data_IF_326947189298
#
_entry.id   IF_326947189298
#
_cell.length_a   1.000
_cell.length_b   1.000
_cell.length_c   1.000
_cell.angle_alpha   90.00
_cell.angle_beta   90.00
_cell.angle_gamma   90.00
#
_symmetry.space_group_name_H-M   'P 1'
#
loop_
_entity.id
_entity.type
_entity.pdbx_description
1 polymer ?
#
# COMPACT_ATOMS: atom_id res chain seq x y z
N UNK A 1 -5.59 -37.97 -32.89
CA UNK A 1 -4.13 -37.45 -32.74
C UNK A 1 -4.77 -35.71 -32.37
N UNK A 2 -4.40 -35.41 -31.31
CA UNK A 2 -4.89 -34.32 -30.78
C UNK A 2 -3.56 -33.66 -31.50
N UNK A 3 -4.08 -32.03 -32.16
CA UNK A 3 -3.79 -31.02 -32.60
C UNK A 3 -2.71 -30.45 -31.57
N UNK A 4 -1.80 -29.84 -31.69
CA UNK A 4 -0.57 -29.17 -30.95
C UNK A 4 -1.32 -27.96 -30.25
N UNK A 5 -2.02 -27.35 -31.50
CA UNK A 5 -2.91 -26.07 -30.99
C UNK A 5 -3.95 -26.42 -29.89
N UNK A 6 -4.45 -27.32 -29.83
CA UNK A 6 -5.44 -27.32 -28.95
C UNK A 6 -4.42 -27.74 -27.66
N UNK A 7 -3.53 -28.48 -27.74
CA UNK A 7 -2.95 -28.77 -26.77
C UNK A 7 -2.33 -27.48 -25.59
N UNK A 8 -1.84 -26.29 -26.80
CA UNK A 8 -1.01 -25.36 -26.20
C UNK A 8 -2.18 -24.14 -25.91
N UNK A 9 -3.69 -24.21 -26.58
CA UNK A 9 -4.64 -23.55 -26.53
C UNK A 9 -5.38 -24.09 -24.56
N UNK A 10 -5.30 -25.33 -24.24
CA UNK A 10 -6.03 -25.54 -22.93
C UNK A 10 -5.04 -25.51 -21.91
N UNK A 11 -3.69 -25.65 -21.94
CA UNK A 11 -2.68 -25.03 -21.05
C UNK A 11 -2.45 -23.84 -20.67
N UNK A 12 -2.87 -23.00 -21.81
CA UNK A 12 -2.86 -21.59 -21.98
C UNK A 12 -3.88 -21.27 -21.00
N UNK A 13 -5.09 -21.43 -21.44
CA UNK A 13 -6.26 -21.34 -21.08
C UNK A 13 -6.39 -21.62 -19.59
N UNK A 14 -5.81 -22.78 -19.00
CA UNK A 14 -5.24 -23.31 -17.43
C UNK A 14 -5.05 -22.30 -16.59
N UNK A 15 -3.52 -21.80 -17.23
CA UNK A 15 -2.54 -21.14 -16.49
C UNK A 15 -2.89 -19.46 -16.54
N UNK A 16 -3.84 -18.90 -17.52
CA UNK A 16 -4.10 -18.00 -17.11
C UNK A 16 -5.18 -17.49 -16.79
N UNK A 17 -6.27 -18.55 -15.98
CA UNK A 17 -7.47 -18.99 -15.18
C UNK A 17 -6.73 -19.31 -14.25
N UNK A 18 -5.22 -19.57 -13.68
CA UNK A 18 -4.90 -20.13 -12.74
C UNK A 18 -3.99 -18.99 -11.41
N UNK A 19 -3.94 -17.96 -11.66
CA UNK A 19 -3.61 -16.58 -11.33
C UNK A 19 -1.46 -16.60 -11.41
N UNK A 20 -1.36 -17.47 -12.84
CA UNK A 20 -0.11 -16.77 -13.08
C UNK A 20 0.29 -16.05 -13.78
N UNK A 21 1.23 -15.20 -13.68
CA UNK A 21 1.49 -14.27 -14.53
C UNK A 21 1.49 -14.03 -16.26
N UNK A 22 0.42 -13.67 -16.65
CA UNK A 22 0.90 -13.22 -18.32
C UNK A 22 1.92 -13.56 -19.10
N UNK A 23 2.85 -12.96 -18.22
CA UNK A 23 4.58 -13.13 -19.12
C UNK A 23 4.92 -14.38 -19.21
N UNK A 24 4.65 -15.11 -17.44
CA UNK A 24 5.23 -16.29 -17.71
C UNK A 24 4.24 -17.31 -18.05
N UNK A 25 3.14 -16.73 -18.37
CA UNK A 25 2.00 -18.10 -19.36
C UNK A 25 2.76 -17.91 -20.43
N UNK A 26 3.34 -16.44 -21.92
CA UNK A 26 4.08 -16.52 -22.66
C UNK A 26 4.95 -17.09 -22.41
N UNK A 27 5.68 -16.63 -21.90
CA UNK A 27 7.22 -17.97 -22.04
C UNK A 27 6.93 -18.85 -22.15
N UNK A 28 6.19 -19.79 -21.09
CA UNK A 28 6.41 -21.00 -21.19
C UNK A 28 5.46 -21.72 -22.27
N UNK A 29 4.62 -21.33 -22.80
CA UNK A 29 3.98 -21.43 -24.00
C UNK A 29 4.28 -21.55 -25.35
N UNK A 30 5.42 -20.43 -25.25
CA UNK A 30 6.43 -20.61 -26.33
C UNK A 30 7.51 -21.98 -25.99
N UNK A 31 8.03 -22.36 -24.84
CA UNK A 31 8.90 -23.21 -24.55
C UNK A 31 8.22 -24.53 -24.77
N UNK A 32 6.67 -24.94 -24.22
CA UNK A 32 6.30 -25.99 -24.84
C UNK A 32 5.80 -26.30 -26.24
N UNK A 33 5.46 -25.25 -27.25
CA UNK A 33 5.47 -25.06 -28.52
C UNK A 33 6.50 -25.76 -29.21
N UNK A 34 7.92 -25.12 -28.35
CA UNK A 34 9.14 -25.71 -29.31
C UNK A 34 9.25 -27.25 -29.16
N UNK A 35 9.22 -27.56 -27.52
CA UNK A 35 9.03 -29.07 -27.75
C UNK A 35 8.55 -29.84 -28.32
N UNK A 36 6.85 -29.45 -28.10
CA UNK A 36 6.09 -30.50 -29.06
C UNK A 36 6.51 -30.36 -30.81
N UNK A 37 6.78 -29.32 -31.48
CA UNK A 37 7.45 -29.25 -32.63
C UNK A 37 8.34 -30.20 -32.97
N UNK A 38 9.65 -30.18 -32.02
CA UNK A 38 10.66 -30.85 -31.83
C UNK A 38 10.06 -32.50 -31.95
N UNK A 39 8.84 -32.62 -31.08
CA UNK A 39 8.94 -34.05 -31.04
C UNK A 39 8.47 -34.48 -31.59
N UNK A 40 7.28 -33.98 -32.64
CA UNK A 40 6.63 -34.14 -33.64
C UNK A 40 7.76 -34.39 -35.16
N UNK A 41 8.31 -33.74 -35.69
CA UNK A 41 9.57 -34.11 -36.37
C UNK A 41 10.33 -34.68 -36.19
N UNK A 42 10.92 -35.53 -34.89
CA UNK A 42 11.53 -36.76 -35.08
C UNK A 42 10.64 -37.74 -34.77
N UNK A 43 9.05 -37.68 -35.19
CA UNK A 43 8.40 -38.86 -34.67
C UNK A 43 7.41 -39.23 -33.77
N UNK A 44 7.42 -38.71 -32.58
CA UNK A 44 7.46 -39.14 -31.65
C UNK A 44 5.59 -38.27 -31.04
N UNK A 45 4.82 -39.03 -30.50
CA UNK A 45 3.71 -38.13 -30.13
C UNK A 45 3.68 -37.29 -29.00
N UNK A 46 2.61 -36.39 -29.09
CA UNK A 46 2.45 -35.39 -28.03
C UNK A 46 2.78 -35.39 -26.63
N UNK A 47 1.78 -36.89 -26.49
CA UNK A 47 2.08 -37.31 -25.25
C UNK A 47 3.21 -37.93 -24.68
N UNK A 48 4.16 -38.13 -24.83
CA UNK A 48 5.88 -38.37 -24.50
C UNK A 48 6.21 -36.88 -24.30
N UNK A 49 5.36 -35.73 -24.27
CA UNK A 49 6.20 -34.70 -23.77
C UNK A 49 5.19 -33.68 -22.74
N UNK A 50 3.78 -33.89 -22.44
CA UNK A 50 3.12 -33.45 -21.82
C UNK A 50 2.52 -34.56 -20.79
N UNK A 51 2.68 -35.62 -20.91
CA UNK A 51 2.08 -36.97 -20.43
C UNK A 51 0.62 -37.21 -21.06
N UNK A 52 0.06 -38.64 -20.18
CA UNK A 52 -0.97 -39.06 -20.25
C UNK A 52 -2.32 -38.00 -19.86
N UNK A 53 -2.15 -37.16 -19.12
CA UNK A 53 -2.57 -36.48 -18.68
C UNK A 53 -2.18 -34.58 -18.67
N UNK A 54 -2.46 -34.14 -19.26
CA UNK A 54 -2.88 -32.99 -19.43
C UNK A 54 -2.89 -31.68 -18.63
N UNK A 55 -4.22 -32.13 -18.02
CA UNK A 55 -4.47 -31.13 -16.37
C UNK A 55 -3.87 -31.29 -15.75
N UNK A 56 -3.03 -32.70 -15.68
CA UNK A 56 -1.60 -32.62 -14.50
C UNK A 56 -0.83 -32.19 -14.91
N UNK A 57 -0.33 -32.08 -15.70
CA UNK A 57 0.69 -31.19 -15.98
C UNK A 57 0.86 -29.79 -16.29
N UNK A 58 -0.06 -28.98 -16.45
CA UNK A 58 -0.29 -27.83 -16.18
C UNK A 58 -0.55 -27.39 -14.69
N UNK A 59 -0.74 -28.54 -14.06
CA UNK A 59 -1.18 -27.78 -12.81
C UNK A 59 0.09 -27.78 -12.07
N UNK A 60 0.66 -28.79 -12.34
CA UNK A 60 2.24 -29.05 -12.08
C UNK A 60 3.12 -28.08 -12.16
N UNK A 61 3.56 -27.51 -13.29
CA UNK A 61 3.74 -26.15 -13.82
C UNK A 61 3.09 -24.81 -12.83
N UNK A 62 1.42 -24.68 -13.21
CA UNK A 62 1.22 -23.76 -12.80
C UNK A 62 1.53 -23.54 -11.13
N UNK A 63 1.60 -24.77 -10.40
CA UNK A 63 1.81 -24.63 -9.02
C UNK A 63 3.08 -23.82 -8.71
N UNK A 64 4.34 -24.20 -9.07
CA UNK A 64 5.59 -23.16 -9.09
C UNK A 64 5.46 -21.78 -8.98
N UNK A 65 4.66 -21.23 -10.16
CA UNK A 65 4.29 -19.86 -10.18
C UNK A 65 3.49 -19.39 -9.22
N UNK A 66 2.43 -20.21 -8.68
CA UNK A 66 1.24 -20.13 -8.00
C UNK A 66 2.17 -19.87 -6.44
N UNK A 67 3.41 -20.39 -6.25
CA UNK A 67 4.27 -20.16 -4.95
C UNK A 67 3.73 -19.25 -4.06
N UNK A 68 2.51 -18.98 -2.89
CA UNK A 68 2.44 -17.57 -2.44
C UNK A 68 3.86 -16.54 -1.84
N UNK A 69 3.93 -15.20 -1.82
CA UNK A 69 5.13 -14.69 -1.63
C UNK A 69 5.66 -15.84 -0.46
N UNK A 70 7.35 -15.80 -0.98
CA UNK A 70 7.71 -16.44 0.30
C UNK A 70 7.41 -16.58 1.81
N UNK A 71 7.64 -17.45 2.30
CA UNK A 71 7.31 -17.07 4.24
C UNK A 71 8.72 -16.35 4.66
N UNK A 72 9.39 -15.71 3.98
CA UNK A 72 10.65 -15.05 4.33
C UNK A 72 10.18 -13.69 4.04
N UNK A 73 9.81 -13.75 3.05
CA UNK A 73 9.16 -12.33 2.61
C UNK A 73 8.17 -11.53 3.78
N UNK A 74 7.13 -12.52 3.28
CA UNK A 74 5.96 -11.92 5.01
C UNK A 74 6.78 -11.85 6.25
N UNK A 75 7.36 -12.31 6.43
CA UNK A 75 8.37 -12.70 7.90
C UNK A 75 9.34 -11.19 7.87
N UNK A 76 10.06 -10.88 6.90
CA UNK A 76 10.74 -9.87 6.57
C UNK A 76 9.72 -8.52 6.81
N UNK A 77 8.41 -8.08 6.05
CA UNK A 77 8.07 -7.27 6.49
C UNK A 77 7.16 -7.10 7.56
N UNK A 78 6.46 -8.58 7.85
CA UNK A 78 6.04 -8.50 9.89
C UNK A 78 7.24 -7.70 10.86
N UNK A 79 8.50 -8.16 10.49
CA UNK A 79 9.61 -8.13 11.19
C UNK A 79 9.79 -6.52 11.46
N UNK A 80 9.24 -5.92 9.99
CA UNK A 80 10.01 -4.46 9.73
C UNK A 80 8.27 -3.85 9.60
N UNK A 81 7.24 -4.15 10.33
CA UNK A 81 6.41 -3.49 10.66
C UNK A 81 6.14 -3.95 12.66
N UNK A 82 6.98 -4.79 12.98
CA UNK A 82 7.07 -4.86 14.44
C UNK A 82 8.08 -3.70 15.28
N UNK A 83 9.15 -3.62 14.54
CA UNK A 83 10.17 -3.12 14.95
C UNK A 83 9.97 -1.76 14.90
N UNK A 84 9.08 -1.25 13.59
CA UNK A 84 8.43 0.04 13.53
C UNK A 84 7.89 0.68 15.42
N UNK A 85 6.97 -0.73 15.21
CA UNK A 85 5.69 -0.21 16.69
C UNK A 85 6.67 -0.55 17.95
N UNK A 86 7.76 -1.26 18.26
CA UNK A 86 8.47 -1.68 18.92
C UNK A 86 9.26 -0.16 19.19
N UNK A 87 10.00 0.39 18.41
CA UNK A 87 10.87 1.45 18.24
C UNK A 87 9.94 2.68 19.61
N UNK A 88 9.22 3.22 18.88
CA UNK A 88 7.55 3.55 19.18
C UNK A 88 7.27 3.77 20.30
N UNK A 89 6.95 2.49 21.16
CA UNK A 89 6.81 2.35 22.47
C UNK A 89 8.07 2.58 23.17
N UNK A 90 9.64 2.31 23.08
CA UNK A 90 10.22 2.56 23.54
C UNK A 90 10.19 4.50 23.79
N UNK A 91 10.49 4.73 22.64
CA UNK A 91 10.03 6.68 22.53
C UNK A 91 9.04 6.93 23.91
N UNK A 92 7.92 6.70 23.41
CA UNK A 92 6.88 7.20 24.58
C UNK A 92 7.25 6.80 25.95
N UNK A 93 7.46 5.41 25.83
CA UNK A 93 8.24 4.87 27.35
C UNK A 93 9.05 6.06 27.50
N UNK A 94 9.94 6.20 27.31
CA UNK A 94 11.38 7.20 27.89
C UNK A 94 11.23 8.80 27.92
N UNK A 95 10.22 9.07 27.13
CA UNK A 95 9.45 10.26 26.85
C UNK A 95 8.63 10.79 28.47
N UNK A 96 7.80 9.34 28.62
CA UNK A 96 6.99 9.30 29.78
C UNK A 96 8.04 9.22 31.32
N UNK A 97 8.84 8.20 31.01
CA UNK A 97 9.99 8.16 32.36
C UNK A 97 10.36 9.38 32.29
N UNK A 98 11.42 10.18 31.68
CA UNK A 98 11.85 11.65 31.62
C UNK A 98 11.02 12.43 32.42
N UNK A 99 9.88 12.60 32.12
CA UNK A 99 8.84 13.44 32.64
C UNK A 99 8.13 13.26 34.36
N UNK A 100 8.34 11.60 34.70
CA UNK A 100 8.24 11.05 35.91
C UNK A 100 9.61 11.78 36.78
N UNK A 101 10.49 11.18 36.21
CA UNK A 101 12.13 11.27 37.12
C UNK A 101 12.11 12.95 37.13
N UNK A 102 11.58 13.80 36.05
CA UNK A 102 11.57 15.21 36.62
C UNK A 102 10.84 15.75 37.49
N UNK A 103 9.62 15.20 37.93
CA UNK A 103 8.84 15.29 38.64
C UNK A 103 9.10 14.63 40.07
N UNK A 104 10.07 13.62 40.07
CA UNK A 104 10.47 12.93 40.97
C UNK A 104 12.12 13.80 41.73
N UNK A 105 12.26 14.28 40.74
CA UNK A 105 13.93 14.53 41.06
C UNK A 105 14.15 15.99 40.79
N UNK A 106 13.20 16.90 39.93
CA UNK A 106 13.72 18.11 39.50
C UNK A 106 13.60 19.17 40.71
N UNK A 107 14.13 20.21 40.06
CA UNK A 107 13.99 21.59 40.99
C UNK A 107 12.64 21.91 41.28
N UNK A 108 12.29 21.89 42.49
CA UNK A 108 10.62 22.61 43.69
C UNK A 108 11.17 24.38 43.43
N UNK A 109 9.86 25.00 43.00
CA UNK A 109 9.39 25.86 42.90
C UNK A 109 8.44 26.53 44.28
N UNK A 110 8.10 27.13 45.01
CA UNK A 110 7.42 26.91 45.98
C UNK A 110 5.58 28.27 45.72
N UNK A 111 4.79 27.51 46.71
CA UNK A 111 3.57 27.89 46.29
C UNK A 111 2.66 28.93 45.11
N UNK A 112 2.95 30.49 45.39
CA UNK A 112 2.26 30.73 44.77
C UNK A 112 2.02 31.07 42.99
N UNK A 113 3.25 30.58 42.22
CA UNK A 113 3.45 30.77 40.78
C UNK A 113 2.93 29.10 40.14
N UNK A 114 3.35 28.17 41.33
CA UNK A 114 3.00 27.22 40.28
C UNK A 114 1.71 26.37 40.79
N UNK A 115 1.05 27.08 41.75
CA UNK A 115 -0.16 26.90 41.95
C UNK A 115 -1.44 27.68 41.19
N UNK A 116 -0.81 28.65 40.06
CA UNK A 116 -1.50 29.30 39.17
C UNK A 116 -0.95 28.52 38.06
N UNK A 117 0.25 27.70 37.80
CA UNK A 117 0.40 27.16 36.73
C UNK A 117 0.29 26.19 36.32
N UNK A 118 -0.40 25.26 37.39
CA UNK A 118 -0.95 24.27 37.44
C UNK A 118 -2.57 23.78 36.77
N UNK A 119 -3.25 24.96 36.88
CA UNK A 119 -4.51 25.63 36.31
C UNK A 119 -4.37 25.93 34.80
N UNK A 120 -3.35 26.84 34.52
CA UNK A 120 -3.35 27.26 33.14
C UNK A 120 -2.98 25.80 32.47
N UNK A 121 -2.10 24.73 33.20
CA UNK A 121 -1.83 23.51 32.12
C UNK A 121 -3.00 22.78 32.05
N UNK A 122 -3.92 22.40 33.13
CA UNK A 122 -4.90 21.91 33.18
C UNK A 122 -5.66 22.56 31.86
N UNK A 123 -6.01 24.34 32.18
CA UNK A 123 -6.68 24.62 30.91
C UNK A 123 -6.72 24.58 29.54
N UNK A 124 -5.03 24.77 30.01
CA UNK A 124 -4.95 24.90 28.41
C UNK A 124 -5.05 23.50 28.03
N UNK A 125 -4.65 22.70 28.46
CA UNK A 125 -4.90 20.66 27.73
C UNK A 125 -6.20 20.64 27.54
N UNK A 126 -7.18 20.83 28.17
CA UNK A 126 -8.76 20.83 27.80
C UNK A 126 -9.02 21.71 26.77
N UNK A 127 -8.88 22.84 26.95
CA UNK A 127 -8.97 24.02 25.51
C UNK A 127 -8.38 23.22 24.20
N UNK A 128 -7.48 22.72 23.94
CA UNK A 128 -6.51 22.64 22.82
C UNK A 128 -7.34 20.81 22.48
N UNK A 129 -7.47 20.19 23.49
CA UNK A 129 -7.90 19.22 23.00
C UNK A 129 -9.79 18.99 22.71
N UNK A 130 -10.42 19.75 23.04
CA UNK A 130 -11.91 20.32 22.70
C UNK A 130 -11.44 21.04 21.07
N UNK A 131 -10.72 22.06 21.35
CA UNK A 131 -10.38 22.69 19.70
C UNK A 131 -9.88 21.56 18.78
N UNK A 132 -9.18 20.35 19.10
CA UNK A 132 -9.17 19.35 18.05
C UNK A 132 -10.04 18.65 17.86
N UNK A 133 -11.25 18.60 18.59
CA UNK A 133 -12.28 17.31 18.62
C UNK A 133 -13.29 18.37 17.14
N UNK A 134 -13.22 19.62 17.54
CA UNK A 134 -13.87 21.01 16.56
C UNK A 134 -13.06 20.74 15.26
N UNK A 135 -11.87 20.61 15.17
CA UNK A 135 -11.01 21.12 14.15
C UNK A 135 -11.26 19.41 12.85
N UNK A 136 -11.08 18.46 13.66
CA UNK A 136 -10.45 17.19 13.38
C UNK A 136 -9.31 16.98 12.45
N UNK A 137 -8.40 17.84 12.78
CA UNK A 137 -7.64 17.93 11.77
C UNK A 137 -5.58 17.26 12.76
N UNK A 138 -5.92 17.04 13.85
CA UNK A 138 -4.87 16.30 14.36
C UNK A 138 -3.10 17.37 14.91
N UNK A 139 -3.70 18.79 14.56
CA UNK A 139 -2.75 20.01 14.87
C UNK A 139 -2.68 20.16 16.06
N UNK A 140 -3.43 20.37 17.12
CA UNK A 140 -3.64 21.14 18.34
C UNK A 140 -3.15 19.46 19.39
N UNK A 141 -3.42 18.23 19.19
CA UNK A 141 -3.32 17.31 19.75
C UNK A 141 -1.72 17.43 20.35
N UNK A 142 -0.79 17.75 19.93
CA UNK A 142 0.66 17.60 20.05
C UNK A 142 1.04 18.42 21.07
N UNK A 143 0.27 19.79 21.36
CA UNK A 143 0.14 20.80 21.93
C UNK A 143 -0.31 20.46 23.44
N UNK A 144 -1.50 19.44 23.16
CA UNK A 144 -2.71 19.20 24.29
C UNK A 144 -1.51 18.09 25.09
N UNK A 145 -1.25 17.38 24.16
CA UNK A 145 -0.37 16.64 24.72
C UNK A 145 1.32 16.96 25.65
N UNK A 146 1.36 18.21 25.17
CA UNK A 146 2.80 18.47 25.87
C UNK A 146 1.84 19.40 27.22
N UNK A 147 0.94 19.90 26.98
CA UNK A 147 0.18 20.88 27.69
C UNK A 147 -0.02 19.58 29.19
N UNK A 148 -0.47 18.18 28.99
CA UNK A 148 -0.49 17.45 29.96
C UNK A 148 0.85 17.08 30.64
N UNK A 149 1.76 16.84 30.03
CA UNK A 149 3.14 16.67 30.34
C UNK A 149 3.67 17.90 31.65
N UNK A 150 3.08 19.18 30.82
CA UNK A 150 3.72 20.03 32.06
C UNK A 150 2.79 20.29 32.91
N UNK A 151 1.45 19.95 33.36
CA UNK A 151 0.46 19.87 34.22
C UNK A 151 1.20 18.98 34.94
N UNK A 152 1.50 17.50 34.67
CA UNK A 152 2.02 16.62 35.71
C UNK A 152 3.35 17.17 36.19
N UNK A 153 4.19 17.74 36.06
CA UNK A 153 5.15 18.44 36.36
C UNK A 153 5.02 19.93 37.37
N UNK A 154 3.80 20.31 37.16
CA UNK A 154 3.29 21.44 38.34
C UNK A 154 2.68 20.70 38.63
N UNK A 155 1.82 19.55 39.47
CA UNK A 155 1.23 19.10 40.11
C UNK A 155 2.71 18.18 41.57
N UNK A 156 3.69 17.90 40.78
CA UNK A 156 5.35 17.56 41.36
C UNK A 156 5.95 19.02 41.94
N UNK A 157 5.31 19.98 41.64
CA UNK A 157 5.90 21.47 42.03
C UNK A 157 7.35 21.42 41.41
N UNK A 158 7.47 21.02 40.41
CA UNK A 158 8.78 21.28 39.18
C UNK A 158 8.63 22.65 38.84
N UNK A 159 9.80 23.47 39.08
CA UNK A 159 10.05 24.62 38.10
C UNK A 159 9.45 25.11 37.46
N UNK A 160 8.88 26.12 36.79
CA UNK A 160 8.08 26.91 35.64
C UNK A 160 8.49 26.61 34.62
N UNK A 161 9.98 27.39 34.65
CA UNK A 161 10.98 27.23 32.87
C UNK A 161 11.22 25.85 33.01
N UNK A 162 11.22 24.75 33.81
CA UNK A 162 11.09 23.31 33.68
C UNK A 162 10.26 23.01 32.79
N UNK A 163 8.65 22.92 33.34
CA UNK A 163 7.41 22.97 32.86
C UNK A 163 7.32 23.69 30.98
N UNK A 164 7.51 24.58 31.28
CA UNK A 164 7.84 25.58 29.71
C UNK A 164 8.51 24.34 28.69
N UNK A 165 9.38 24.44 29.36
CA UNK A 165 11.38 23.31 27.79
C UNK A 165 9.78 22.25 27.99
N UNK A 166 9.37 21.52 29.21
CA UNK A 166 9.16 20.09 28.84
C UNK A 166 8.23 20.22 28.00
N UNK A 167 6.88 20.99 27.82
CA UNK A 167 5.78 21.50 27.18
C UNK A 167 6.34 21.86 25.57
N UNK A 168 7.56 22.22 25.24
CA UNK A 168 8.02 22.88 23.85
C UNK A 168 8.40 21.72 23.43
N UNK A 169 9.17 20.64 23.99
CA UNK A 169 9.82 19.60 23.52
C UNK A 169 8.88 18.51 23.69
N UNK A 170 8.07 18.25 24.50
CA UNK A 170 7.05 16.83 24.06
C UNK A 170 6.40 17.37 23.04
N UNK A 171 5.05 18.65 22.38
CA UNK A 171 4.79 19.20 21.99
C UNK A 171 5.58 18.92 20.63
N UNK A 172 6.93 19.39 19.98
CA UNK A 172 7.91 18.98 19.06
C UNK A 172 7.57 17.36 18.69
N UNK A 173 8.20 16.90 19.89
CA UNK A 173 8.54 15.55 19.94
C UNK A 173 7.44 14.67 19.51
N UNK A 174 5.51 15.06 19.88
CA UNK A 174 4.49 14.92 19.52
C UNK A 174 4.07 15.11 18.08
N UNK A 175 4.96 16.34 17.79
CA UNK A 175 4.66 16.56 16.49
C UNK A 175 4.94 15.90 15.08
N UNK A 176 6.65 15.60 15.58
CA UNK A 176 7.26 15.59 14.48
C UNK A 176 7.30 13.63 14.61
N UNK A 177 6.63 13.37 15.50
CA UNK A 177 5.70 11.92 15.69
C UNK A 177 4.90 11.59 14.68
N UNK A 178 3.63 12.51 15.01
CA UNK A 178 2.23 12.43 14.41
C UNK A 178 2.49 12.60 13.01
N UNK A 179 3.28 13.31 12.39
CA UNK A 179 4.08 13.80 10.97
C UNK A 179 4.51 12.33 10.31
N UNK A 180 5.42 11.84 10.65
CA UNK A 180 6.21 10.85 11.04
C UNK A 180 5.06 9.27 10.59
N UNK A 181 4.04 9.23 11.04
CA UNK A 181 3.28 8.37 11.23
C UNK A 181 1.70 8.45 10.11
N UNK A 182 1.77 9.96 10.22
CA UNK A 182 0.67 9.91 9.62
C UNK A 182 0.64 9.93 7.76
N UNK A 183 2.29 9.60 7.98
CA UNK A 183 2.87 9.64 6.19
C UNK A 183 2.76 7.55 6.08
N UNK A 184 2.42 6.77 7.12
CA UNK A 184 2.41 5.78 6.94
C UNK A 184 1.52 4.72 6.57
N UNK A 185 0.65 5.35 7.20
CA UNK A 185 -0.86 4.49 6.82
C UNK A 185 -1.16 4.71 5.36
N UNK A 186 -0.74 3.65 5.11
CA UNK A 186 -1.21 3.04 3.15
C UNK A 186 -1.04 3.63 2.07
N UNK A 187 -0.45 3.09 1.49
CA UNK A 187 -1.05 2.12 0.67
C UNK A 187 -2.59 1.97 0.98
N UNK A 188 -3.22 3.02 1.45
CA UNK A 188 -4.93 2.59 0.88
C UNK A 188 -5.18 2.30 -0.33
N UNK A 189 -5.85 0.97 -0.31
CA UNK A 189 -6.10 0.32 -1.71
C UNK A 189 -6.91 1.76 -2.75
N UNK A 190 -6.04 1.47 -3.75
CA UNK A 190 -6.03 2.50 -4.51
C UNK A 190 -7.62 3.32 -4.77
N UNK A 191 -7.49 4.27 -4.05
CA UNK A 191 -9.11 4.94 -4.26
C UNK A 191 -9.56 5.74 -5.14
N UNK A 192 -10.51 5.72 -5.80
CA UNK A 192 -10.30 6.43 -7.28
C UNK A 192 -10.12 5.56 -8.54
N UNK A 193 -9.82 5.97 -9.29
CA UNK A 193 -9.16 5.12 -10.91
C UNK A 193 -8.03 4.34 -10.52
N UNK A 194 -7.09 4.40 -9.48
CA UNK A 194 -6.02 3.54 -9.92
C UNK A 194 -6.52 2.57 -8.97
N UNK A 195 -7.56 1.76 -8.29
CA UNK A 195 -8.00 0.72 -8.10
C UNK A 195 -8.51 -0.26 -9.57
N UNK A 196 -8.48 0.58 -10.67
CA UNK A 196 -8.58 -0.24 -11.55
C UNK A 196 -7.28 -1.00 -12.69
N UNK A 197 -6.20 -0.52 -12.28
CA UNK A 197 -4.95 -1.13 -12.42
C UNK A 197 -5.02 -2.59 -12.69
N UNK A 198 -4.52 -3.20 -13.33
CA UNK A 198 -4.59 -4.47 -13.90
C UNK A 198 -6.19 -4.77 -14.13
N UNK A 199 -7.23 -3.96 -14.18
CA UNK A 199 -8.59 -4.10 -14.36
C UNK A 199 -8.83 -4.58 -15.80
N UNK A 200 -9.89 -5.13 -16.91
CA UNK A 200 -9.94 -4.80 -18.09
C UNK A 200 -11.10 -4.64 -18.38
N UNK A 201 -11.04 -3.73 -19.37
CA UNK A 201 -12.27 -2.80 -20.19
C UNK A 201 -12.73 -3.19 -21.47
N UNK A 202 -13.75 -2.15 -21.76
CA UNK A 202 -13.95 -1.80 -22.79
C UNK A 202 -13.79 -0.65 -24.00
N UNK A 203 -12.86 -0.77 -24.69
CA UNK A 203 -13.09 0.77 -25.34
C UNK A 203 -14.71 1.10 -26.07
N UNK A 204 -15.26 2.14 -25.47
CA UNK A 204 -16.20 2.94 -26.11
C UNK A 204 -16.15 4.37 -26.86
N UNK A 205 -15.35 4.73 -26.82
CA UNK A 205 -14.98 6.00 -27.29
C UNK A 205 -13.27 5.57 -28.13
N UNK A 206 -12.92 5.99 -29.09
CA UNK A 206 -11.58 5.94 -30.08
C UNK A 206 -10.82 6.65 -28.78
N UNK A 207 -9.54 5.59 -28.47
CA UNK A 207 -8.60 6.23 -27.83
C UNK A 207 -7.27 7.03 -29.22
N UNK A 208 -7.15 7.97 -28.75
CA UNK A 208 -6.20 8.87 -30.01
C UNK A 208 -4.97 9.13 -29.57
N UNK A 209 -3.96 8.89 -30.21
CA UNK A 209 -2.77 8.87 -29.97
C UNK A 209 -2.11 10.66 -29.20
N UNK A 210 -2.48 11.11 -30.10
CA UNK A 210 -1.95 12.15 -30.60
C UNK A 210 -2.64 13.06 -29.45
N UNK A 211 -3.91 12.97 -28.73
CA UNK A 211 -4.57 14.07 -28.06
C UNK A 211 -4.51 13.61 -27.19
N UNK A 212 -4.21 11.94 -26.80
CA UNK A 212 -5.17 11.48 -25.45
C UNK A 212 -5.67 11.00 -25.24
N UNK A 213 -7.19 11.53 -25.89
CA UNK A 213 -8.73 11.29 -25.54
C UNK A 213 -9.50 10.19 -26.11
N UNK A 214 -10.03 9.52 -25.24
CA UNK A 214 -11.15 8.05 -25.42
C UNK A 214 -11.49 7.94 -23.87
N UNK A 215 -12.44 6.89 -24.23
CA UNK A 215 -12.88 6.23 -22.78
C UNK A 215 -12.48 5.05 -23.46
N UNK A 216 -13.28 3.99 -22.15
CA UNK A 216 -13.02 3.03 -21.39
C UNK A 216 -14.06 2.69 -20.64
N UNK A 217 -15.00 1.10 -20.45
CA UNK A 217 -15.67 1.15 -19.57
C UNK A 217 -15.10 -0.02 -18.79
N UNK A 218 -15.01 0.14 -17.77
CA UNK A 218 -14.07 -0.73 -16.79
C UNK A 218 -15.19 -1.35 -15.65
N UNK A 219 -15.49 -2.94 -15.59
CA UNK A 219 -16.71 -2.72 -14.86
C UNK A 219 -17.53 -2.05 -15.46
N UNK A 220 -18.50 -1.28 -14.51
CA UNK A 220 -20.02 -0.53 -14.34
C UNK A 220 -19.39 0.86 -14.95
N UNK A 221 -18.15 1.13 -14.70
CA UNK A 221 -17.91 2.84 -14.28
C UNK A 221 -17.12 3.18 -16.08
N UNK A 222 -17.36 4.73 -16.50
CA UNK A 222 -16.86 5.30 -17.50
C UNK A 222 -15.56 6.03 -17.07
N UNK A 223 -14.38 5.38 -17.70
CA UNK A 223 -13.54 6.36 -17.84
C UNK A 223 -12.33 7.32 -19.06
N UNK A 224 -12.34 7.97 -18.60
CA UNK A 224 -10.82 8.53 -19.50
C UNK A 224 -10.04 7.92 -19.99
N UNK A 225 -9.91 7.72 -20.88
CA UNK A 225 -8.18 6.34 -21.08
C UNK A 225 -7.25 7.05 -22.01
N UNK A 226 -6.07 6.86 -22.25
CA UNK A 226 -4.97 7.25 -23.11
C UNK A 226 -4.32 5.73 -23.24
N UNK A 227 -3.78 5.69 -24.24
CA UNK A 227 -2.39 4.74 -24.34
C UNK A 227 -0.92 5.63 -25.10
N UNK A 228 0.30 4.58 -24.46
CA UNK A 228 1.25 4.95 -25.09
C UNK A 228 1.94 4.24 -25.99
N UNK A 229 1.24 3.61 -26.88
CA UNK A 229 1.23 2.37 -28.03
C UNK A 229 1.40 3.42 -29.24
N UNK A 230 2.14 3.67 -30.25
CA UNK A 230 1.94 4.41 -31.44
C UNK A 230 0.81 4.01 -31.98
N UNK A 231 -0.14 3.64 -31.87
CA UNK A 231 -0.73 3.35 -32.12
C UNK A 231 -2.86 3.73 -31.50
N UNK A 232 -3.60 4.24 -32.65
CA UNK A 232 -5.08 4.96 -31.88
C UNK A 232 -5.88 3.62 -31.87
N UNK A 233 -6.34 3.52 -30.52
CA UNK A 233 -7.59 2.01 -29.99
C UNK A 233 -8.56 1.99 -30.37
N UNK A 234 -9.48 1.83 -31.41
CA UNK A 234 -10.73 1.45 -32.58
C UNK A 234 -11.53 1.24 -31.14
N UNK A 235 -12.89 1.54 -31.19
CA UNK A 235 -14.11 1.26 -30.56
C UNK A 235 -14.62 0.08 -30.34
N UNK A 236 -14.76 -0.59 -29.11
CA UNK A 236 -14.96 -2.26 -28.98
C UNK A 236 -13.78 -3.12 -28.48
N UNK A 237 -12.36 -2.48 -28.66
CA UNK A 237 -11.52 -3.49 -28.59
C UNK A 237 -11.20 -3.37 -26.95
N UNK A 238 -11.13 -4.98 -26.63
CA UNK A 238 -11.06 -5.35 -25.48
C UNK A 238 -9.51 -4.43 -24.72
N UNK A 239 -9.25 -3.96 -23.58
CA UNK A 239 -7.66 -3.09 -22.89
C UNK A 239 -7.88 -3.84 -21.61
N UNK A 240 -6.68 -3.66 -21.21
CA UNK A 240 -6.09 -3.51 -19.84
C UNK A 240 -5.34 -2.22 -19.36
N UNK A 241 -5.66 -1.93 -18.26
CA UNK A 241 -5.31 -0.87 -17.55
C UNK A 241 -3.75 -1.05 -16.63
N UNK A 242 -3.06 -0.45 -17.87
CA UNK A 242 -1.52 -0.91 -17.16
C UNK A 242 -1.08 0.06 -16.36
N UNK A 243 -1.76 1.27 -16.21
CA UNK A 243 -1.43 2.43 -15.30
C UNK A 243 -2.64 3.52 -15.48
N UNK A 244 -2.40 4.71 -13.82
CA UNK A 244 -3.21 5.74 -14.17
C UNK A 244 -2.33 7.04 -14.02
N UNK A 245 -2.36 7.94 -14.74
CA UNK A 245 -2.20 9.25 -15.14
C UNK A 245 -3.03 10.19 -14.86
N UNK A 246 -3.07 11.22 -13.83
CA UNK A 246 -4.51 12.25 -13.04
C UNK A 246 -4.90 11.51 -13.09
N UNK A 247 -6.29 11.74 -14.06
CA UNK A 247 -7.60 11.34 -14.39
C UNK A 247 -7.89 10.57 -15.60
N UNK A 248 -7.13 10.14 -15.99
CA UNK A 248 -6.95 9.07 -17.04
C UNK A 248 -6.51 7.62 -16.62
N UNK A 249 -7.33 6.34 -17.06
CA UNK A 249 -6.42 5.36 -17.22
C UNK A 249 -5.56 5.21 -18.38
N UNK A 250 -4.32 4.50 -18.01
CA UNK A 250 -3.32 4.48 -19.45
C UNK A 250 -3.50 2.56 -19.94
N UNK A 251 -4.25 2.61 -20.51
CA UNK A 251 -4.53 1.46 -21.45
C UNK A 251 -3.81 0.77 -22.62
N UNK A 252 -3.84 -0.48 -22.68
CA UNK A 252 -3.37 -1.16 -23.97
C UNK A 252 -4.12 -2.51 -24.53
N UNK A 253 -4.38 -2.66 -25.61
CA UNK A 253 -4.85 -3.57 -26.58
C UNK A 253 -4.94 -5.28 -25.20
N UNK A 254 -5.65 -5.54 -24.99
CA UNK A 254 -5.47 -7.52 -24.81
C UNK A 254 -4.78 -7.67 -26.36
N UNK A 255 -4.08 -8.05 -26.50
CA UNK A 255 -3.71 -9.01 -28.05
C UNK A 255 -4.57 -10.63 -27.21
N UNK A 256 -5.03 -11.04 -28.86
CA UNK A 256 -5.97 -12.07 -28.76
C UNK A 256 -4.83 -13.18 -29.31
#
# INVERSE_FOLDING_TARGET
>A
MTDISDILEACETYWSSTRVPTRAVGEMRGELESHLVEAAASGKSPEEVVGDDLAAFAEDWARVYRRPESPETWERMQRARRRGISALWLVVAGAVLGVVLLGAFGPKETNVDNEIWRWIWVGASVVLGVGEMVTAGLFLLPFAAGAVAAAVLAFFNVNVAIQLIVFVVASLGALVFLQRFAHKEGELAPVGAKRYVDATGTVIERINRLDGSGRVRVETELWRATTDLNEDIEVGVEVSVVDVRGARLVVEPLDQ
#
